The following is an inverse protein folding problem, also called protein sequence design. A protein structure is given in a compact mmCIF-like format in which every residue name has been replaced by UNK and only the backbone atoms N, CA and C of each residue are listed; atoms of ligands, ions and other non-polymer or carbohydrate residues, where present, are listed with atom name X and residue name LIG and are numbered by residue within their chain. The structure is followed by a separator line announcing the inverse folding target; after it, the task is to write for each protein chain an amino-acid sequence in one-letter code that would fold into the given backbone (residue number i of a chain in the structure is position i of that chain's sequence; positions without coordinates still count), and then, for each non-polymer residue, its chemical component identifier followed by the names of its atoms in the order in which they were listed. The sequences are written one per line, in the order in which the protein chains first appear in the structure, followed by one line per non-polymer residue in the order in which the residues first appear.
data_IF_720175364206
#
_entry.id   IF_720175364206
#
_cell.length_a   1.000
_cell.length_b   1.000
_cell.length_c   1.000
_cell.angle_alpha   90.00
_cell.angle_beta   90.00
_cell.angle_gamma   90.00
#
_symmetry.space_group_name_H-M   'P 1'
#
loop_
_entity.id
_entity.type
_entity.pdbx_description
1 polymer ?
#
# COMPACT_ATOMS: atom_id res chain seq x y z
N UNK A 1 -35.85 32.66 -8.12
CA UNK A 1 -35.83 31.65 -8.66
C UNK A 1 -35.11 31.29 -9.92
N UNK A 2 -33.53 31.45 -9.86
CA UNK A 2 -33.00 31.35 -11.16
C UNK A 2 -31.94 30.29 -11.19
N UNK A 3 -32.48 29.10 -11.72
CA UNK A 3 -31.73 28.22 -12.04
C UNK A 3 -30.08 27.65 -12.67
N UNK A 4 -29.04 28.52 -12.18
CA UNK A 4 -28.11 28.58 -13.41
C UNK A 4 -27.47 27.00 -13.67
N UNK A 5 -27.54 26.73 -15.07
CA UNK A 5 -27.29 24.91 -14.95
C UNK A 5 -25.96 24.71 -14.93
N UNK A 6 -25.37 23.86 -13.97
CA UNK A 6 -24.43 23.14 -13.44
C UNK A 6 -24.28 22.50 -15.14
N UNK A 7 -23.07 23.25 -15.52
CA UNK A 7 -21.76 22.13 -16.43
C UNK A 7 -21.81 21.20 -15.83
N UNK A 8 -22.13 19.84 -16.85
CA UNK A 8 -21.27 18.37 -16.14
C UNK A 8 -19.48 19.22 -16.80
N UNK A 9 -18.93 19.29 -15.48
CA UNK A 9 -17.77 19.14 -16.03
C UNK A 9 -17.04 17.68 -15.51
N UNK A 10 -16.25 17.78 -16.96
CA UNK A 10 -15.94 16.01 -17.04
C UNK A 10 -14.57 15.99 -15.81
N UNK A 11 -15.64 14.79 -15.52
CA UNK A 11 -14.94 13.96 -14.19
C UNK A 11 -13.81 13.71 -14.30
N UNK A 12 -12.57 14.08 -15.13
CA UNK A 12 -11.17 13.26 -15.03
C UNK A 12 -10.71 12.76 -14.06
N UNK A 13 -10.85 11.18 -14.12
CA UNK A 13 -10.78 10.43 -12.83
C UNK A 13 -9.20 10.08 -13.01
N UNK A 14 -8.43 10.66 -13.31
CA UNK A 14 -6.44 10.54 -13.33
C UNK A 14 -5.76 10.63 -12.11
N UNK A 15 -6.52 9.50 -11.37
CA UNK A 15 -5.07 9.10 -10.19
C UNK A 15 -3.69 8.77 -11.01
N UNK A 16 -3.01 10.11 -10.48
CA UNK A 16 -1.50 9.10 -10.26
C UNK A 16 -0.77 9.42 -9.06
N UNK A 17 -0.33 7.80 -9.17
CA UNK A 17 0.53 7.69 -8.40
C UNK A 17 1.85 6.69 -8.35
N UNK A 18 2.97 7.45 -8.26
CA UNK A 18 4.20 6.66 -8.11
C UNK A 18 4.93 6.79 -6.47
N UNK A 19 6.27 6.06 -6.58
CA UNK A 19 6.77 5.27 -5.46
C UNK A 19 8.23 5.30 -5.86
N UNK A 20 8.96 5.60 -4.84
CA UNK A 20 10.31 4.78 -4.89
C UNK A 20 10.75 4.67 -3.39
N UNK A 21 11.08 3.01 -3.36
CA UNK A 21 11.67 2.33 -2.31
C UNK A 21 12.81 1.78 -2.48
N UNK A 22 13.76 2.23 -1.31
CA UNK A 22 15.16 1.42 -1.49
C UNK A 22 15.33 0.92 -0.07
N UNK A 23 15.54 -0.05 -0.04
CA UNK A 23 15.86 -0.91 1.53
C UNK A 23 17.70 -1.60 1.16
N UNK A 24 18.02 -1.34 2.16
CA UNK A 24 19.16 -1.43 2.36
C UNK A 24 19.53 -2.60 3.52
N UNK A 25 19.92 -4.08 3.38
CA UNK A 25 20.54 -4.81 4.45
C UNK A 25 21.91 -4.54 4.96
N UNK A 26 21.41 -4.33 6.27
CA UNK A 26 23.08 -4.22 6.84
C UNK A 26 23.49 -5.53 7.75
N UNK A 27 22.60 -6.41 7.80
CA UNK A 27 22.66 -8.07 8.29
C UNK A 27 21.80 -9.44 7.33
N UNK A 28 22.44 -10.13 7.72
CA UNK A 28 21.24 -11.04 6.95
C UNK A 28 19.93 -11.55 7.68
N UNK A 29 19.67 -10.42 8.61
CA UNK A 29 18.76 -10.37 9.68
C UNK A 29 18.11 -9.17 9.62
N UNK A 30 18.63 -8.02 9.77
CA UNK A 30 18.17 -7.09 9.75
C UNK A 30 18.57 -5.88 8.52
N UNK A 31 17.58 -5.20 8.04
CA UNK A 31 17.08 -4.36 7.22
C UNK A 31 17.14 -3.16 7.44
N UNK A 32 17.57 -1.41 6.75
CA UNK A 32 16.64 -0.28 6.60
C UNK A 32 15.78 -0.18 5.63
N UNK A 33 14.87 0.63 5.54
CA UNK A 33 14.38 1.30 4.12
C UNK A 33 13.88 2.63 4.37
N UNK A 34 13.69 3.05 2.99
CA UNK A 34 13.15 4.32 2.51
C UNK A 34 12.18 4.46 1.85
N UNK A 35 11.33 4.85 1.80
CA UNK A 35 10.50 5.01 0.32
C UNK A 35 9.71 6.57 0.34
N UNK A 36 9.97 7.13 -0.52
CA UNK A 36 8.81 8.29 -0.65
C UNK A 36 8.10 8.10 -1.61
N UNK A 37 6.77 8.33 -1.46
CA UNK A 37 5.56 8.14 -2.39
C UNK A 37 4.44 9.66 -2.85
N UNK A 38 4.39 9.80 -4.27
CA UNK A 38 4.33 10.96 -4.49
C UNK A 38 2.46 10.53 -4.84
N UNK A 39 1.30 11.28 -4.82
CA UNK A 39 0.27 10.90 -5.19
C UNK A 39 -0.57 12.56 -5.85
N UNK A 40 -0.80 12.53 -6.94
CA UNK A 40 -1.96 13.20 -7.62
C UNK A 40 -2.92 13.09 -7.89
N UNK A 41 -3.96 13.44 -6.81
CA UNK A 41 -5.69 13.26 -7.47
C UNK A 41 -6.11 14.33 -7.52
N UNK A 42 -6.98 14.77 -8.58
CA UNK A 42 -7.95 16.14 -8.49
C UNK A 42 -8.93 16.18 -7.94
N UNK A 43 -9.72 14.79 -7.90
CA UNK A 43 -11.35 15.04 -7.90
C UNK A 43 -11.45 14.93 -6.38
N UNK A 44 -10.46 14.84 -5.35
CA UNK A 44 -10.62 14.95 -3.42
C UNK A 44 -10.44 16.36 -3.13
N UNK A 45 -10.19 17.15 -4.36
CA UNK A 45 -9.29 18.76 -3.59
C UNK A 45 -8.12 18.90 -2.92
N UNK A 46 -7.52 17.38 -3.71
CA UNK A 46 -6.10 17.01 -2.97
C UNK A 46 -4.75 17.61 -3.82
N UNK A 47 -4.77 18.54 -4.01
CA UNK A 47 -3.63 19.15 -5.22
C UNK A 47 -2.42 17.89 -5.10
N UNK A 48 -1.68 17.68 -4.16
CA UNK A 48 -0.52 17.00 -4.73
C UNK A 48 -0.38 16.16 -2.58
N UNK A 49 -0.22 14.94 -2.72
CA UNK A 49 0.21 14.55 -1.40
C UNK A 49 1.73 13.69 -1.76
N UNK A 50 2.36 13.80 -0.79
CA UNK A 50 3.97 13.56 -0.81
C UNK A 50 4.30 13.05 0.83
N UNK A 51 4.39 11.64 0.64
CA UNK A 51 4.40 10.33 2.11
C UNK A 51 5.76 9.76 1.88
N UNK A 52 6.70 10.67 2.72
CA UNK A 52 8.02 9.92 3.07
C UNK A 52 8.09 9.32 4.33
N UNK A 53 8.18 7.81 3.88
CA UNK A 53 8.57 6.86 4.82
C UNK A 53 10.36 6.47 5.31
N UNK A 54 10.51 6.06 6.20
CA UNK A 54 11.56 5.23 6.64
C UNK A 54 11.25 4.48 7.72
N UNK A 55 11.77 3.32 7.57
CA UNK A 55 12.07 2.26 9.12
C UNK A 55 13.55 1.22 8.59
N UNK A 56 13.11 0.54 10.10
CA UNK A 56 13.90 -0.68 10.27
C UNK A 56 13.08 -1.97 10.27
N UNK A 57 13.66 -3.04 9.49
CA UNK A 57 13.24 -4.26 9.15
C UNK A 57 13.53 -5.24 9.81
N UNK A 58 13.43 -6.52 10.15
CA UNK A 58 13.94 -7.64 10.52
C UNK A 58 13.65 -8.67 9.82
N UNK A 59 13.90 -9.72 9.11
CA UNK A 59 13.50 -10.85 8.15
C UNK A 59 13.86 -12.32 9.38
N UNK A 60 12.57 -12.21 10.29
CA UNK A 60 12.59 -12.84 11.31
C UNK A 60 12.86 -14.42 10.78
N UNK A 61 12.23 -14.85 9.42
CA UNK A 61 12.55 -16.11 9.05
C UNK A 61 13.06 -16.12 7.50
N UNK A 62 13.80 -16.34 6.98
CA UNK A 62 14.46 -15.95 5.88
C UNK A 62 15.42 -17.61 5.42
N UNK A 63 14.34 -18.72 4.45
CA UNK A 63 14.54 -19.85 3.73
C UNK A 63 14.04 -19.91 2.65
N UNK A 64 14.31 -21.02 1.69
CA UNK A 64 14.20 -21.00 0.27
C UNK A 64 12.70 -20.76 0.12
N UNK A 65 11.50 -21.27 0.83
CA UNK A 65 10.08 -21.41 1.09
C UNK A 65 9.17 -20.34 1.64
N UNK A 66 9.87 -20.29 2.64
CA UNK A 66 8.95 -18.99 3.32
C UNK A 66 9.77 -18.09 3.88
N UNK A 67 9.67 -16.64 3.73
CA UNK A 67 9.96 -15.71 4.09
C UNK A 67 8.71 -15.20 5.55
N UNK A 68 9.56 -14.53 6.02
CA UNK A 68 8.96 -13.65 7.25
C UNK A 68 9.69 -12.16 7.63
N UNK A 69 9.11 -11.01 7.46
CA UNK A 69 9.81 -9.99 7.35
C UNK A 69 8.63 -9.34 8.78
N UNK A 70 9.12 -8.16 9.54
CA UNK A 70 8.49 -7.65 10.18
C UNK A 70 9.41 -6.32 10.39
N UNK A 71 8.71 -4.60 10.07
CA UNK A 71 9.19 -3.83 9.72
C UNK A 71 8.52 -3.06 10.69
N UNK A 72 9.22 -1.82 11.57
CA UNK A 72 8.95 -0.62 12.04
C UNK A 72 9.58 0.31 11.23
N UNK A 73 8.81 1.56 11.18
CA UNK A 73 9.05 2.86 10.78
C UNK A 73 8.24 4.23 11.05
N UNK A 74 8.95 4.99 10.76
CA UNK A 74 7.72 6.00 10.67
C UNK A 74 7.31 6.93 9.35
N UNK A 75 6.46 7.80 8.80
CA UNK A 75 6.13 7.69 7.62
C UNK A 75 5.63 9.37 8.26
N UNK A 76 5.78 10.23 7.44
CA UNK A 76 5.58 11.87 7.31
C UNK A 76 4.52 11.88 5.89
N UNK A 77 3.19 12.50 5.75
CA UNK A 77 2.62 12.55 5.47
C UNK A 77 2.24 14.04 5.44
N UNK A 78 3.02 14.66 3.58
CA UNK A 78 2.61 15.70 3.82
C UNK A 78 1.21 16.21 2.90
N UNK A 79 0.29 16.56 2.74
CA UNK A 79 -0.70 16.90 1.87
C UNK A 79 -1.08 18.16 1.72
N UNK A 80 -0.63 18.45 0.12
CA UNK A 80 -1.07 19.91 0.18
C UNK A 80 -2.39 20.32 -0.50
N UNK A 81 -3.38 20.48 -0.04
CA UNK A 81 -5.01 21.27 0.14
C UNK A 81 -4.99 22.29 -0.13
N UNK A 82 -6.20 22.67 -1.00
CA UNK A 82 -6.68 24.54 -0.91
C UNK A 82 -7.09 24.58 0.05
N UNK A 83 -6.00 25.68 1.05
CA UNK A 83 -6.61 26.25 2.46
C UNK A 83 -6.18 25.57 3.72
N UNK A 84 -5.39 24.51 3.56
CA UNK A 84 -4.58 24.26 4.87
C UNK A 84 -3.67 22.79 4.36
N UNK A 85 -2.10 22.93 4.67
CA UNK A 85 -1.09 22.24 4.92
C UNK A 85 -1.69 21.39 6.21
N UNK A 86 -1.62 19.83 5.59
CA UNK A 86 -2.05 18.90 6.43
C UNK A 86 -0.65 18.18 7.09
N UNK A 87 0.05 18.54 7.98
CA UNK A 87 1.42 17.51 7.77
C UNK A 87 1.24 16.53 8.88
N UNK A 88 0.87 15.42 8.91
CA UNK A 88 0.87 14.46 10.00
C UNK A 88 1.89 13.62 9.85
N UNK A 89 2.99 13.33 10.73
CA UNK A 89 3.73 12.09 11.06
C UNK A 89 3.07 10.70 11.79
N UNK A 90 3.33 10.00 10.93
CA UNK A 90 2.41 8.70 11.73
C UNK A 90 3.56 7.56 11.78
N UNK A 91 3.32 6.58 13.24
CA UNK A 91 3.88 5.58 13.12
C UNK A 91 3.37 4.35 11.94
N UNK A 92 4.46 3.45 11.51
CA UNK A 92 4.65 2.38 11.09
C UNK A 92 4.92 1.09 11.30
N UNK A 93 3.91 0.11 11.22
CA UNK A 93 4.69 -1.23 11.64
C UNK A 93 3.65 -1.85 10.69
N UNK A 94 4.85 -2.86 10.35
CA UNK A 94 4.42 -3.96 8.97
C UNK A 94 4.75 -5.31 9.33
N UNK A 95 4.23 -6.32 8.87
CA UNK A 95 4.55 -7.30 8.43
C UNK A 95 4.02 -8.43 7.23
N UNK A 96 5.04 -8.78 6.68
CA UNK A 96 5.06 -9.26 4.81
C UNK A 96 5.64 -10.74 5.38
N UNK A 97 4.37 -11.81 5.20
CA UNK A 97 4.21 -13.42 5.43
C UNK A 97 4.81 -13.60 3.73
N UNK A 98 5.69 -14.34 3.45
CA UNK A 98 5.26 -15.53 2.10
C UNK A 98 5.86 -17.18 2.21
N UNK A 99 5.02 -18.07 1.68
CA UNK A 99 5.41 -19.01 1.56
C UNK A 99 5.25 -19.68 0.20
N UNK A 100 6.24 -19.84 -0.23
CA UNK A 100 6.16 -20.84 -1.80
C UNK A 100 5.74 -22.03 -1.16
N UNK A 101 4.60 -22.89 -1.22
CA UNK A 101 3.91 -24.51 -1.31
C UNK A 101 5.05 -25.21 -2.39
N UNK A 102 5.01 -25.02 -3.76
CA UNK A 102 5.51 -25.41 -4.85
C UNK A 102 6.59 -24.13 -5.75
N UNK A 103 7.17 -24.47 -6.28
CA UNK A 103 7.31 -23.59 -7.59
C UNK A 103 6.30 -22.94 -8.18
N UNK A 104 5.37 -23.40 -8.59
CA UNK A 104 3.92 -22.37 -9.38
C UNK A 104 3.25 -22.13 -7.93
N UNK A 105 3.30 -22.51 -6.85
CA UNK A 105 1.85 -21.99 -6.23
C UNK A 105 2.58 -21.28 -4.57
N UNK A 106 2.05 -19.77 -4.53
CA UNK A 106 3.11 -18.82 -3.48
C UNK A 106 1.79 -18.28 -2.74
N UNK A 107 1.84 -17.95 -1.82
CA UNK A 107 1.05 -17.03 -0.46
C UNK A 107 2.12 -16.07 -0.08
N UNK A 108 1.24 -15.19 0.23
CA UNK A 108 1.81 -13.69 0.34
C UNK A 108 0.76 -13.39 1.08
N UNK A 109 1.10 -12.82 2.51
CA UNK A 109 0.06 -11.92 3.31
C UNK A 109 0.51 -10.68 3.89
N UNK A 110 0.59 -9.75 3.89
CA UNK A 110 0.70 -8.46 4.38
C UNK A 110 -0.05 -7.56 5.19
N UNK A 111 0.24 -7.86 6.40
CA UNK A 111 0.04 -6.91 7.24
C UNK A 111 0.21 -5.54 7.87
N UNK A 112 -0.08 -4.24 7.46
CA UNK A 112 0.28 -2.95 7.77
C UNK A 112 -0.47 -1.77 8.52
N UNK A 113 -0.05 -1.52 9.99
CA UNK A 113 -0.56 -0.44 11.03
C UNK A 113 0.19 0.62 10.91
N UNK A 114 -0.39 1.55 10.37
CA UNK A 114 -0.39 3.38 11.00
C UNK A 114 -0.91 3.63 11.98
N UNK A 115 -0.17 4.59 12.44
CA UNK A 115 -1.10 4.97 14.01
C UNK A 115 -0.48 6.71 14.00
N UNK A 116 -1.64 7.73 13.48
CA UNK A 116 -1.03 8.89 13.44
C UNK A 116 -0.51 9.83 14.82
N UNK A 117 0.43 10.04 15.27
CA UNK A 117 1.40 10.42 15.94
C UNK A 117 0.88 11.71 16.92
N UNK A 118 0.15 12.52 15.78
CA UNK A 118 -0.71 13.99 16.59
C UNK A 118 -2.36 13.92 17.52
N UNK A 119 -2.38 12.63 16.83
CA UNK A 119 -4.31 12.24 17.03
C UNK A 119 -4.34 10.94 16.92
N UNK A 120 -3.84 10.24 18.13
CA UNK A 120 -3.76 8.86 18.50
C UNK A 120 -5.34 7.78 18.26
N UNK A 121 -6.39 9.00 17.94
CA UNK A 121 -8.05 8.42 17.31
C UNK A 121 -7.58 8.15 16.53
N UNK A 122 -7.04 8.31 15.24
CA UNK A 122 -6.40 8.01 14.23
C UNK A 122 -5.45 6.83 14.14
N UNK A 123 -6.22 5.84 13.28
CA UNK A 123 -5.37 4.41 12.97
C UNK A 123 -5.83 3.72 11.82
N UNK A 124 -5.00 3.01 10.94
CA UNK A 124 -5.62 2.40 9.79
C UNK A 124 -5.06 1.06 9.43
N UNK A 125 -5.10 -0.11 9.32
CA UNK A 125 -5.01 -1.42 9.28
C UNK A 125 -5.18 -1.80 8.46
N UNK A 126 -4.20 -2.26 7.14
CA UNK A 126 -3.96 -2.85 5.71
C UNK A 126 -3.43 -4.04 5.91
N UNK A 127 -4.36 -4.80 5.61
CA UNK A 127 -4.32 -6.44 5.07
C UNK A 127 -4.77 -6.58 4.08
N UNK A 128 -3.76 -7.71 3.50
CA UNK A 128 -3.88 -8.02 1.85
C UNK A 128 -3.16 -9.92 2.09
N UNK A 129 -3.94 -10.25 1.98
CA UNK A 129 -4.04 -11.85 1.18
C UNK A 129 -3.90 -12.23 -0.02
N UNK A 130 -2.71 -12.62 -0.33
CA UNK A 130 -2.65 -12.58 -1.93
C UNK A 130 -1.97 -14.00 -1.97
N UNK A 131 -2.92 -14.91 -2.92
CA UNK A 131 -2.45 -16.04 -3.54
C UNK A 131 -1.75 -16.42 -5.00
N UNK A 132 -1.40 -16.69 -5.49
CA UNK A 132 -0.84 -16.60 -6.74
C UNK A 132 -0.21 -17.90 -7.19
N UNK A 133 -1.04 -18.84 -8.53
CA UNK A 133 -0.51 -19.72 -9.07
C UNK A 133 -0.29 -19.76 -10.61
N UNK A 134 0.89 -20.45 -10.84
CA UNK A 134 1.53 -20.35 -11.89
C UNK A 134 1.00 -21.82 -13.11
N UNK A 135 0.05 -21.34 -14.05
CA UNK A 135 -0.75 -22.34 -14.65
C UNK A 135 -0.07 -22.66 -16.07
N UNK A 136 1.04 -22.09 -16.46
CA UNK A 136 1.81 -22.39 -17.76
C UNK A 136 3.73 -21.79 -17.39
N UNK A 137 4.24 -21.96 -18.18
CA UNK A 137 5.77 -21.22 -17.82
C UNK A 137 5.36 -19.89 -17.78
N UNK A 138 4.47 -19.52 -19.02
CA UNK A 138 4.07 -18.11 -18.79
C UNK A 138 3.05 -17.04 -18.20
N UNK A 139 1.65 -17.71 -18.42
CA UNK A 139 0.45 -18.00 -17.90
C UNK A 139 0.63 -18.01 -16.34
N UNK A 140 0.78 -16.83 -15.28
CA UNK A 140 0.11 -17.28 -14.01
C UNK A 140 -1.28 -16.76 -13.76
N UNK A 141 -2.00 -17.25 -12.78
CA UNK A 141 -2.96 -16.33 -11.96
C UNK A 141 -2.85 -15.93 -10.58
N UNK A 142 -3.58 -15.12 -10.11
CA UNK A 142 -3.81 -14.49 -8.92
C UNK A 142 -4.85 -13.96 -8.44
N UNK A 143 -5.34 -14.06 -7.32
CA UNK A 143 -5.65 -13.46 -6.46
C UNK A 143 -5.75 -12.46 -5.11
N UNK A 144 -6.25 -11.50 -4.90
CA UNK A 144 -5.44 -10.71 -3.64
C UNK A 144 -6.91 -10.03 -3.05
N UNK A 145 -7.15 -10.74 -1.73
CA UNK A 145 -8.01 -9.67 -1.20
C UNK A 145 -7.75 -9.20 -0.22
N UNK A 146 -7.71 -7.85 -0.21
CA UNK A 146 -7.12 -7.07 0.54
C UNK A 146 -8.51 -6.50 1.83
N UNK A 147 -7.93 -6.10 2.51
CA UNK A 147 -8.72 -4.99 3.51
C UNK A 147 -8.19 -3.87 4.29
N UNK A 148 -9.01 -2.77 4.19
CA UNK A 148 -8.44 -1.64 4.30
C UNK A 148 -9.37 -0.91 5.71
N UNK A 149 -9.00 -1.08 6.95
CA UNK A 149 -10.04 -0.79 7.91
C UNK A 149 -9.70 1.29 8.60
N UNK A 150 -10.24 1.64 8.63
CA UNK A 150 -9.31 3.42 8.85
C UNK A 150 -10.67 3.55 9.66
N UNK A 151 -10.18 3.83 11.18
CA UNK A 151 -10.90 4.33 12.62
C UNK A 151 -11.79 6.13 11.55
N UNK A 152 -11.36 6.65 10.92
CA UNK A 152 -12.01 8.50 11.00
C UNK A 152 -11.29 8.63 9.27
N UNK A 153 -12.35 7.48 8.65
CA UNK A 153 -12.32 8.35 7.27
C UNK A 153 -13.16 9.70 7.21
N UNK A 154 -12.40 10.49 5.67
CA UNK A 154 -12.37 12.06 5.52
C UNK A 154 -14.11 12.20 5.15
N UNK A 155 -15.36 12.93 5.87
CA UNK A 155 -16.61 12.68 5.71
C UNK A 155 -17.34 11.28 5.82
N UNK A 156 -17.96 10.86 4.98
CA UNK A 156 -19.61 10.14 5.67
C UNK A 156 -18.95 8.96 4.90
N UNK A 157 -17.64 8.12 4.08
CA UNK A 157 -17.07 7.21 3.77
C UNK A 157 -17.03 6.09 4.80
N UNK A 158 -17.40 4.69 4.61
CA UNK A 158 -17.50 3.56 5.35
C UNK A 158 -15.83 3.72 5.65
N UNK A 159 -15.88 2.84 6.76
CA UNK A 159 -14.88 2.53 8.24
C UNK A 159 -13.91 1.07 7.18
N UNK A 160 -14.51 0.53 6.78
CA UNK A 160 -13.69 -0.47 5.88
C UNK A 160 -14.25 -0.51 4.69
N UNK A 161 -12.73 -0.78 3.69
CA UNK A 161 -12.93 -0.62 2.49
C UNK A 161 -12.37 -2.44 1.99
N UNK A 162 -12.98 -3.15 1.41
CA UNK A 162 -12.96 -4.44 1.38
C UNK A 162 -12.30 -4.28 -0.34
N UNK A 163 -11.79 -5.03 -0.96
CA UNK A 163 -10.91 -5.01 -1.91
C UNK A 163 -10.75 -6.23 -2.68
N UNK A 164 -11.15 -7.30 -3.34
CA UNK A 164 -11.34 -8.43 -4.47
C UNK A 164 -10.78 -8.04 -5.91
N UNK A 165 -9.07 -8.24 -6.01
CA UNK A 165 -8.83 -8.39 -7.01
C UNK A 165 -8.20 -9.41 -7.13
N UNK A 166 -8.52 -10.03 -8.74
CA UNK A 166 -8.25 -11.15 -9.86
C UNK A 166 -7.15 -10.96 -10.62
N UNK A 167 -6.71 -11.32 -11.63
CA UNK A 167 -6.10 -11.01 -12.75
C UNK A 167 -5.26 -12.24 -13.15
N UNK A 168 -4.65 -12.00 -14.46
CA UNK A 168 -3.34 -12.94 -15.13
C UNK A 168 -2.24 -12.76 -14.93
N UNK A 169 -1.68 -13.07 -14.74
CA UNK A 169 -0.28 -12.25 -15.06
C UNK A 169 0.62 -12.81 -16.03
N UNK A 170 1.32 -12.19 -17.38
CA UNK A 170 2.29 -12.57 -17.89
C UNK A 170 3.56 -12.46 -18.15
N UNK A 171 4.01 -13.86 -17.86
CA UNK A 171 6.06 -13.60 -17.77
C UNK A 171 6.41 -13.28 -18.60
N UNK A 172 7.32 -12.44 -19.61
CA UNK A 172 7.78 -12.12 -20.24
C UNK A 172 9.67 -12.73 -20.28
N UNK A 173 9.69 -14.13 -20.30
CA UNK A 173 10.60 -14.90 -20.43
C UNK A 173 10.87 -16.44 -20.70
N UNK A 174 12.07 -16.63 -21.01
CA UNK A 174 11.98 -18.11 -20.55
C UNK A 174 12.67 -18.54 -19.40
N UNK A 175 11.32 -19.36 -18.45
CA UNK A 175 11.88 -19.64 -17.27
C UNK A 175 13.01 -20.89 -17.45
N UNK A 176 14.09 -20.59 -16.63
CA UNK A 176 14.99 -21.73 -16.80
C UNK A 176 14.51 -22.60 -15.87
#
# INVERSE_FOLDING_TARGET
MEQQPQRCREYDPNAVWGGFRYDRDFNRKLFSFGSWDFERDRPKRLNFRSVIGGGLGNHTIKNDRTELDLLIGLAWNRAWQVGANTDTPESLGAAAFKHKFTERLKVQNSFTFYQDLTRASKYRIIYDASLSADITKRIGWFITVGDRFNNRPFGVTEKNDFLLTTGIKWNFGKKK
#
